data_IF_248390171033
#
_entry.id   IF_248390171033
#
_cell.length_a   1.000
_cell.length_b   1.000
_cell.length_c   1.000
_cell.angle_alpha   90.00
_cell.angle_beta   90.00
_cell.angle_gamma   90.00
#
_symmetry.space_group_name_H-M   'P 1'
#
loop_
_entity.id
_entity.type
_entity.pdbx_description
1 polymer ?
#
# COMPACT_ATOMS: atom_id res chain seq x y z
N UNK A 1 -25.36 -8.36 -10.40
CA UNK A 1 -25.15 -7.86 -9.02
C UNK A 1 -23.67 -6.97 -9.82
N UNK A 2 -23.86 -5.50 -9.49
CA UNK A 2 -22.80 -4.95 -9.39
C UNK A 2 -21.50 -5.11 -9.17
N UNK A 3 -20.31 -5.02 -9.86
CA UNK A 3 -19.33 -5.67 -9.25
C UNK A 3 -18.81 -4.61 -8.22
N UNK A 4 -18.53 -5.68 -7.18
CA UNK A 4 -18.37 -4.26 -5.85
C UNK A 4 -16.62 -4.53 -6.35
N UNK A 5 -16.13 -3.12 -6.14
CA UNK A 5 -14.45 -2.49 -5.46
C UNK A 5 -13.72 -3.42 -5.00
N UNK A 6 -12.74 -3.51 -5.58
CA UNK A 6 -11.71 -4.73 -4.38
C UNK A 6 -10.67 -3.79 -3.54
N UNK A 7 -10.53 -2.73 -4.15
CA UNK A 7 -9.59 -1.84 -3.40
C UNK A 7 -10.33 -0.21 -3.61
N UNK A 8 -10.08 0.46 -2.16
CA UNK A 8 -10.16 1.69 -2.09
C UNK A 8 -9.05 2.60 -0.88
N UNK A 9 -8.61 3.79 -1.22
CA UNK A 9 -7.51 4.77 -0.62
C UNK A 9 -7.87 5.85 0.72
N UNK A 10 -7.81 5.99 1.69
CA UNK A 10 -7.89 7.34 1.98
C UNK A 10 -6.23 8.38 2.05
N UNK A 11 -5.54 7.47 1.67
CA UNK A 11 -4.56 8.22 0.82
C UNK A 11 -4.74 8.96 -0.07
N UNK A 12 -3.74 10.26 -0.01
CA UNK A 12 -4.20 11.31 -1.19
C UNK A 12 -3.06 11.42 -2.37
N UNK A 13 -4.02 12.00 -3.24
CA UNK A 13 -3.10 12.63 -4.56
C UNK A 13 -2.32 13.49 -4.01
N UNK A 14 -1.04 13.86 -4.50
CA UNK A 14 0.21 15.01 -3.99
C UNK A 14 0.87 15.47 -5.38
N UNK A 15 1.02 16.67 -5.61
CA UNK A 15 2.29 17.46 -6.56
C UNK A 15 3.42 17.25 -6.01
N UNK A 16 4.21 16.44 -5.89
CA UNK A 16 5.46 16.09 -5.30
C UNK A 16 6.53 17.31 -5.95
N UNK A 17 7.21 18.09 -5.13
CA UNK A 17 8.53 18.81 -5.73
C UNK A 17 9.73 18.17 -4.81
N UNK A 18 10.78 18.39 -5.71
CA UNK A 18 11.98 16.74 -5.40
C UNK A 18 12.77 18.10 -5.54
N UNK A 19 13.71 18.26 -4.20
CA UNK A 19 15.12 19.27 -4.47
C UNK A 19 16.26 18.20 -3.84
N UNK A 20 17.36 17.90 -5.28
CA UNK A 20 17.99 17.26 -4.43
C UNK A 20 19.24 17.57 -3.99
N UNK A 21 19.16 19.16 -3.23
CA UNK A 21 20.03 19.33 -2.71
C UNK A 21 21.45 19.99 -3.52
N UNK A 22 21.57 19.68 -4.68
CA UNK A 22 22.92 20.08 -5.79
C UNK A 22 22.30 21.08 -6.83
N UNK A 23 21.23 22.02 -6.07
CA UNK A 23 20.53 23.05 -6.92
C UNK A 23 19.66 22.39 -8.22
N UNK A 24 19.46 21.19 -8.65
CA UNK A 24 18.12 20.38 -9.20
C UNK A 24 17.09 20.38 -8.37
N UNK A 25 16.01 21.07 -8.93
CA UNK A 25 14.91 20.65 -8.29
C UNK A 25 13.84 20.20 -9.30
N UNK A 26 12.68 19.39 -8.91
CA UNK A 26 11.96 18.81 -9.78
C UNK A 26 10.69 18.86 -9.32
N UNK A 27 9.63 20.06 -9.70
CA UNK A 27 8.74 20.50 -8.86
C UNK A 27 7.14 20.26 -9.57
N UNK A 28 7.25 19.37 -10.35
CA UNK A 28 5.54 18.61 -10.83
C UNK A 28 6.42 17.18 -11.24
N UNK A 29 6.10 16.18 -10.12
CA UNK A 29 6.04 14.81 -10.12
C UNK A 29 4.87 14.28 -9.34
N UNK A 30 4.13 13.55 -10.05
CA UNK A 30 3.37 12.69 -9.16
C UNK A 30 3.65 11.80 -7.93
N UNK A 31 3.12 12.87 -7.00
CA UNK A 31 3.10 11.85 -5.32
C UNK A 31 2.01 11.88 -4.34
N UNK A 32 1.91 11.50 -3.73
CA UNK A 32 1.00 11.04 -2.60
C UNK A 32 0.58 9.41 -2.52
N UNK A 33 1.15 9.24 -1.17
CA UNK A 33 0.96 7.74 -0.72
C UNK A 33 -0.92 6.86 -1.29
N UNK A 34 -1.75 7.96 -1.32
CA UNK A 34 -3.05 7.33 -2.08
C UNK A 34 -2.66 6.70 -3.46
N UNK A 35 -2.18 7.76 -4.49
CA UNK A 35 -2.17 7.39 -6.01
C UNK A 35 -1.32 5.86 -5.82
N UNK A 36 0.31 6.11 -4.88
CA UNK A 36 1.26 5.12 -5.37
C UNK A 36 0.33 3.76 -5.00
N UNK A 37 -0.79 3.83 -3.68
CA UNK A 37 -1.25 2.72 -3.24
C UNK A 37 -2.58 2.30 -4.49
N UNK A 38 -2.98 3.26 -5.04
CA UNK A 38 -4.03 2.81 -6.41
C UNK A 38 -2.89 1.80 -7.38
N UNK A 39 -1.79 2.77 -7.52
CA UNK A 39 -1.34 2.19 -8.86
C UNK A 39 -1.04 0.22 -8.26
N UNK A 40 -0.02 0.46 -7.58
CA UNK A 40 -0.05 -1.10 -6.86
C UNK A 40 -1.28 -1.93 -6.83
N UNK A 41 -2.34 -1.59 -6.80
CA UNK A 41 -3.34 -2.01 -6.69
C UNK A 41 -3.69 -2.23 -7.91
N UNK A 42 -4.06 -1.45 -8.97
CA UNK A 42 -4.08 -1.98 -10.56
C UNK A 42 -2.75 -2.93 -10.81
N UNK A 43 -1.36 -2.32 -10.93
CA UNK A 43 -0.76 -3.35 -10.85
C UNK A 43 -0.96 -4.99 -10.88
N UNK A 44 -1.21 -5.26 -9.46
CA UNK A 44 -1.42 -6.52 -8.78
C UNK A 44 -3.12 -6.87 -9.71
N UNK A 45 -4.09 -5.89 -10.01
CA UNK A 45 -5.39 -6.28 -10.15
C UNK A 45 -5.08 -7.30 -12.00
N UNK A 46 -4.35 -6.62 -12.69
CA UNK A 46 -4.34 -7.11 -14.02
C UNK A 46 -5.55 -6.32 -14.97
N UNK A 47 -5.54 -5.58 -15.97
CA UNK A 47 -6.66 -5.41 -16.77
C UNK A 47 -8.36 -5.94 -16.72
N UNK A 48 -7.99 -7.50 -16.25
CA UNK A 48 -9.03 -7.72 -16.17
C UNK A 48 -10.14 -7.33 -14.52
N UNK A 49 -9.63 -6.84 -14.03
CA UNK A 49 -9.95 -6.09 -12.25
C UNK A 49 -9.62 -5.02 -11.75
N UNK A 50 -8.90 -4.01 -13.35
CA UNK A 50 -8.59 -2.88 -13.42
C UNK A 50 -9.88 -1.33 -12.70
N UNK A 51 -11.17 -1.80 -13.10
CA UNK A 51 -12.23 -1.23 -12.79
C UNK A 51 -12.62 -1.49 -10.95
N UNK A 52 -11.88 -2.70 -10.79
CA UNK A 52 -12.11 -2.91 -9.35
C UNK A 52 -11.33 -1.99 -8.08
N UNK A 53 -10.18 -1.48 -8.90
CA UNK A 53 -9.31 -0.54 -8.17
C UNK A 53 -9.44 1.34 -7.98
N UNK A 54 -10.60 1.66 -7.02
CA UNK A 54 -10.77 3.21 -6.88
C UNK A 54 -9.68 4.32 -6.21
N UNK A 55 -9.52 5.39 -6.40
CA UNK A 55 -9.08 6.33 -5.76
C UNK A 55 -10.12 8.03 -5.93
N UNK A 56 -9.16 8.72 -4.79
CA UNK A 56 -10.16 10.19 -5.51
C UNK A 56 -8.58 10.70 -5.40
N UNK A 57 -8.60 11.67 -6.58
CA UNK A 57 -7.94 12.88 -7.13
C UNK A 57 -8.31 14.03 -6.59
N UNK A 58 -8.41 14.73 -6.17
CA UNK A 58 -8.61 16.15 -5.92
C UNK A 58 -7.50 17.39 -6.41
N UNK A 59 -8.24 17.84 -7.80
CA UNK A 59 -7.83 18.83 -8.75
C UNK A 59 -8.41 20.01 -7.78
N UNK A 60 -6.59 20.91 -7.87
CA UNK A 60 -7.03 22.31 -7.98
C UNK A 60 -7.11 23.13 -8.97
N UNK A 61 -7.56 24.28 -9.15
CA UNK A 61 -7.16 25.29 -11.01
C UNK A 61 -5.75 25.11 -11.22
N UNK A 62 -4.36 24.38 -10.57
CA UNK A 62 -3.38 24.48 -11.16
C UNK A 62 -2.76 22.82 -11.61
N UNK A 63 -4.18 21.62 -11.46
CA UNK A 63 -3.64 20.55 -11.71
C UNK A 63 -3.36 20.43 -13.20
N UNK A 64 -2.64 19.05 -13.33
CA UNK A 64 -1.18 19.56 -14.73
C UNK A 64 -2.81 18.39 -15.66
N UNK A 65 -2.66 18.36 -16.96
CA UNK A 65 -3.73 17.96 -17.60
C UNK A 65 -3.34 16.57 -17.99
N UNK A 66 -1.97 16.00 -18.33
CA UNK A 66 -0.95 14.78 -18.63
C UNK A 66 -1.21 14.30 -17.13
N UNK A 67 -1.47 14.81 -16.07
CA UNK A 67 -1.62 13.60 -14.71
C UNK A 67 -3.00 12.60 -14.92
N UNK A 68 -3.61 14.00 -15.29
CA UNK A 68 -5.16 12.88 -15.41
C UNK A 68 -4.88 12.26 -16.68
N UNK A 69 -4.69 12.41 -17.99
CA UNK A 69 -4.27 11.38 -18.84
C UNK A 69 -3.64 10.55 -18.71
N UNK A 70 -2.74 10.65 -17.89
CA UNK A 70 -1.75 9.18 -17.43
C UNK A 70 -2.94 8.40 -16.51
N UNK A 71 -3.31 9.22 -15.82
CA UNK A 71 -4.34 8.30 -14.49
C UNK A 71 -5.14 7.47 -15.08
N UNK A 72 -5.68 8.46 -16.22
CA UNK A 72 -6.84 7.48 -16.93
C UNK A 72 -6.54 6.25 -17.59
N UNK A 73 -4.85 6.41 -18.06
CA UNK A 73 -4.62 5.11 -18.99
C UNK A 73 -4.81 3.87 -17.97
N UNK A 74 -4.81 4.08 -16.54
CA UNK A 74 -4.71 3.10 -15.95
C UNK A 74 -6.26 1.78 -15.86
N UNK A 75 -7.13 2.80 -16.41
CA UNK A 75 -8.33 2.06 -16.70
C UNK A 75 -9.00 1.07 -15.40
N UNK A 76 -8.66 2.41 -14.06
CA UNK A 76 -9.33 2.02 -13.20
C UNK A 76 -11.08 2.65 -12.56
N UNK A 77 -11.18 2.61 -11.67
CA UNK A 77 -12.52 3.75 -11.27
C UNK A 77 -12.05 4.45 -10.23
N UNK A 78 -11.23 5.67 -10.75
CA UNK A 78 -10.70 6.50 -10.03
C UNK A 78 -11.65 7.39 -9.89
N UNK A 79 -11.98 8.33 -9.41
CA UNK A 79 -12.54 9.66 -9.16
C UNK A 79 -11.83 10.83 -9.32
N UNK A 80 -12.20 11.48 -10.05
CA UNK A 80 -11.31 13.14 -10.40
C UNK A 80 -12.33 13.93 -9.92
N UNK A 81 -12.04 14.95 -8.63
CA UNK A 81 -12.89 16.03 -7.73
C UNK A 81 -11.86 17.47 -8.09
N UNK A 82 -12.86 17.75 -9.00
CA UNK A 82 -12.00 19.39 -9.27
C UNK A 82 -12.86 20.83 -8.56
N UNK A 83 -11.68 21.48 -7.69
CA UNK A 83 -12.26 22.57 -7.06
C UNK A 83 -11.11 23.28 -7.75
N UNK A 84 -11.75 24.63 -8.26
CA UNK A 84 -10.98 26.06 -9.27
C UNK A 84 -10.93 26.79 -7.52
N UNK A 85 -11.37 26.33 -6.54
CA UNK A 85 -11.30 27.76 -5.47
C UNK A 85 -9.68 27.54 -4.55
N UNK A 86 -8.90 26.15 -5.13
CA UNK A 86 -7.73 25.75 -4.15
C UNK A 86 -6.82 25.52 -5.29
N UNK A 87 -5.30 25.23 -5.40
CA UNK A 87 -4.69 24.72 -5.41
C UNK A 87 -4.77 23.74 -5.15
N UNK A 88 -4.01 22.65 -6.04
CA UNK A 88 -3.68 20.90 -5.57
C UNK A 88 -2.63 21.03 -4.47
N UNK A 89 -2.79 20.02 -3.98
CA UNK A 89 -2.03 19.39 -2.88
C UNK A 89 -0.65 19.26 -3.03
N UNK A 90 0.28 20.25 -2.62
CA UNK A 90 1.82 19.79 -3.45
C UNK A 90 1.98 19.63 -1.80
N UNK A 91 3.31 19.07 -2.04
CA UNK A 91 4.73 18.86 -0.77
C UNK A 91 5.97 18.89 -1.30
N UNK A 92 7.06 19.30 -0.84
CA UNK A 92 8.25 19.85 -0.41
C UNK A 92 8.86 18.35 -0.25
N UNK A 93 9.65 17.78 -0.69
CA UNK A 93 10.90 17.05 -0.71
C UNK A 93 12.45 17.27 -0.53
N UNK A 94 12.97 17.18 0.24
CA UNK A 94 13.96 17.86 0.26
C UNK A 94 15.28 16.48 0.59
N UNK A 95 16.04 16.31 -0.14
CA UNK A 95 17.19 15.29 0.36
C UNK A 95 18.43 16.16 1.21
N UNK A 96 18.86 16.67 2.23
CA UNK A 96 20.10 16.48 2.56
C UNK A 96 21.39 15.85 2.70
N UNK A 97 22.49 16.73 3.08
CA UNK A 97 23.83 15.80 3.16
C UNK A 97 23.78 14.42 3.57
N UNK A 98 22.69 13.88 4.75
CA UNK A 98 22.69 12.68 5.05
C UNK A 98 21.61 12.00 4.53
N UNK A 99 21.38 12.15 3.69
CA UNK A 99 20.21 11.34 3.08
C UNK A 99 18.87 11.77 3.84
N UNK A 100 18.42 12.48 4.98
CA UNK A 100 17.44 12.47 5.45
C UNK A 100 16.13 13.35 4.55
N UNK A 101 15.14 12.71 4.49
CA UNK A 101 14.13 13.28 3.16
C UNK A 101 13.44 14.03 4.40
N UNK A 102 13.55 15.67 4.38
CA UNK A 102 12.45 16.87 4.85
C UNK A 102 11.30 16.44 4.09
N UNK A 103 9.94 16.94 4.87
CA UNK A 103 8.68 16.46 3.82
C UNK A 103 8.11 17.94 4.57
N UNK A 104 7.48 18.48 3.72
CA UNK A 104 6.48 20.00 4.32
C UNK A 104 5.80 19.77 2.80
N UNK A 105 3.96 19.85 3.57
CA UNK A 105 3.19 20.55 2.26
C UNK A 105 3.56 22.27 2.28
N UNK A 106 3.50 22.59 0.71
CA UNK A 106 3.32 23.49 0.55
C UNK A 106 1.79 24.45 -0.28
N UNK A 107 1.45 23.54 -0.18
CA UNK A 107 -0.21 24.09 -0.33
C UNK A 107 -0.97 23.75 0.50
N UNK A 108 -2.65 23.84 0.77
CA UNK A 108 -3.47 23.20 2.13
C UNK A 108 -3.53 21.76 1.91
N UNK A 109 -3.41 21.18 2.50
CA UNK A 109 -3.48 19.65 2.60
C UNK A 109 -5.71 19.07 2.74
N UNK A 110 -5.86 18.60 1.76
CA UNK A 110 -7.30 17.82 1.63
C UNK A 110 -7.31 16.80 1.91
N UNK A 111 -7.48 16.72 3.30
CA UNK A 111 -7.73 15.02 3.77
C UNK A 111 -9.06 14.67 2.89
N UNK A 112 -8.83 13.33 2.89
CA UNK A 112 -10.15 12.41 2.50
C UNK A 112 -10.80 11.85 3.82
N UNK A 113 -12.05 12.09 4.57
CA UNK A 113 -12.78 11.78 5.13
C UNK A 113 -13.62 10.87 4.72
N UNK A 114 -13.83 10.14 5.76
CA UNK A 114 -15.52 8.82 5.59
C UNK A 114 -16.30 9.25 4.20
N UNK A 115 -16.93 10.45 4.71
CA UNK A 115 -17.89 11.45 4.02
C UNK A 115 -17.12 11.47 2.49
N UNK A 116 -16.30 11.40 2.21
CA UNK A 116 -15.35 11.75 0.84
C UNK A 116 -15.47 10.94 -0.02
N UNK A 117 -15.92 9.50 0.26
CA UNK A 117 -16.13 8.17 -0.26
C UNK A 117 -17.64 8.12 -0.90
N UNK A 118 -17.61 7.89 -2.64
CA UNK A 118 -18.77 7.75 -3.01
C UNK A 118 -19.49 6.42 -1.92
N UNK A 119 -20.69 6.15 -2.01
CA UNK A 119 -21.43 4.64 -1.38
C UNK A 119 -20.73 3.30 -2.19
N UNK A 120 -20.39 3.90 -3.31
CA UNK A 120 -19.67 2.44 -3.58
C UNK A 120 -18.49 2.35 -3.65
N UNK A 121 -17.83 3.13 -3.11
CA UNK A 121 -16.31 3.40 -2.76
C UNK A 121 -16.29 2.82 -1.25
N UNK A 122 -17.30 3.41 -0.66
CA UNK A 122 -17.83 2.98 0.87
C UNK A 122 -17.35 1.13 1.14
N UNK A 123 -18.31 0.84 0.05
CA UNK A 123 -18.55 -0.59 0.16
C UNK A 123 -17.42 -1.99 -0.47
N UNK A 124 -16.24 -0.52 -0.51
CA UNK A 124 -14.76 -1.82 -1.05
C UNK A 124 -14.71 -2.42 -0.19
N UNK A 125 -13.63 -3.80 -0.90
CA UNK A 125 -13.52 -4.95 0.06
C UNK A 125 -12.65 -4.30 0.46
N UNK A 126 -11.18 -3.86 0.61
CA UNK A 126 -10.14 -3.30 0.99
C UNK A 126 -9.65 -1.74 1.12
N UNK A 127 -9.15 -1.63 1.97
CA UNK A 127 -8.90 0.10 2.37
C UNK A 127 -7.42 0.19 2.81
N UNK A 128 -6.84 0.37 2.05
CA UNK A 128 -5.49 1.68 2.50
C UNK A 128 -5.11 2.68 3.07
N UNK A 129 -5.16 2.97 3.99
CA UNK A 129 -4.90 4.16 4.83
C UNK A 129 -3.51 4.45 5.83
N UNK A 130 -3.05 5.34 5.37
CA UNK A 130 -1.66 6.12 5.86
C UNK A 130 -2.12 7.72 6.70
N UNK A 131 -1.80 7.01 8.07
CA UNK A 131 -2.19 8.24 9.09
C UNK A 131 -2.23 7.73 10.43
N UNK A 132 -2.10 8.99 11.44
CA UNK A 132 -1.95 8.70 12.79
C UNK A 132 -2.80 7.17 13.44
N UNK A 133 -2.61 6.39 14.32
CA UNK A 133 -2.97 6.14 15.06
C UNK A 133 -4.66 6.27 15.34
N UNK A 134 -4.66 7.30 16.41
CA UNK A 134 -5.66 8.04 16.26
C UNK A 134 -6.43 8.59 15.23
N UNK A 135 -5.83 9.05 14.21
CA UNK A 135 -7.07 9.24 12.72
C UNK A 135 -7.29 7.71 12.48
N UNK A 136 -6.79 6.45 12.36
CA UNK A 136 -7.11 5.21 11.81
C UNK A 136 -8.08 4.67 12.55
N UNK A 137 -7.90 5.15 14.02
CA UNK A 137 -9.38 4.38 14.49
C UNK A 137 -10.56 5.05 14.23
N UNK A 138 -10.26 6.26 14.06
CA UNK A 138 -11.61 7.40 13.72
C UNK A 138 -12.21 7.20 12.28
N UNK A 139 -11.31 6.40 10.87
CA UNK A 139 -11.73 6.47 9.83
C UNK A 139 -12.30 4.76 9.88
N UNK A 140 -12.18 3.83 10.41
CA UNK A 140 -12.41 2.63 10.48
C UNK A 140 -13.99 2.33 11.04
N UNK A 141 -13.65 3.11 12.30
CA UNK A 141 -14.95 3.67 13.00
C UNK A 141 -16.32 4.16 12.11
N UNK A 142 -15.82 5.21 11.62
CA UNK A 142 -16.94 6.02 10.76
C UNK A 142 -16.84 5.25 9.49
N UNK A 143 -15.98 4.39 9.16
CA UNK A 143 -16.68 3.91 7.67
C UNK A 143 -17.18 2.52 8.13
N UNK A 144 -17.05 2.02 9.35
CA UNK A 144 -17.93 0.88 9.97
C UNK A 144 -19.48 1.31 10.08
N UNK A 145 -20.22 2.88 10.43
CA UNK A 145 -21.16 2.81 11.06
C UNK A 145 -21.51 3.58 9.19
N UNK A 146 -20.95 4.20 8.42
CA UNK A 146 -21.35 4.56 7.19
C UNK A 146 -21.84 3.21 6.25
N UNK A 147 -21.19 2.13 6.56
CA UNK A 147 -21.33 0.66 6.09
C UNK A 147 -22.79 0.16 6.36
N UNK A 148 -22.71 -0.01 7.83
CA UNK A 148 -23.89 -0.41 8.07
C UNK A 148 -25.48 0.24 7.88
N UNK A 149 -25.10 1.82 8.00
CA UNK A 149 -26.35 2.45 7.27
C UNK A 149 -26.24 2.25 5.88
N UNK A 150 -25.59 1.85 4.91
CA UNK A 150 -25.75 0.98 3.81
C UNK A 150 -26.72 0.21 3.28
N UNK A 151 -25.78 -0.81 3.93
CA UNK A 151 -26.44 -2.18 3.79
C UNK A 151 -25.86 -3.01 5.04
N UNK A 152 -26.99 -3.04 5.84
CA UNK A 152 -26.74 -3.37 7.52
C UNK A 152 -26.47 -5.11 7.78
N UNK A 153 -26.36 -5.67 6.84
CA UNK A 153 -25.20 -7.15 6.68
C UNK A 153 -24.10 -6.97 6.06
N UNK A 154 -23.74 -5.65 5.64
CA UNK A 154 -22.21 -5.57 5.10
C UNK A 154 -21.54 -6.20 5.96
N UNK A 155 -20.27 -6.64 5.33
CA UNK A 155 -19.13 -7.58 6.09
C UNK A 155 -18.21 -6.59 6.49
N UNK A 156 -17.81 -6.20 7.83
CA UNK A 156 -16.07 -5.24 7.85
C UNK A 156 -14.91 -5.41 6.52
N UNK A 157 -14.97 -4.88 6.29
CA UNK A 157 -13.75 -4.43 5.19
C UNK A 157 -12.60 -5.00 5.64
N UNK A 158 -11.65 -5.16 4.81
CA UNK A 158 -10.42 -5.30 5.38
C UNK A 158 -9.25 -4.28 4.88
N UNK A 159 -9.12 -3.88 6.50
CA UNK A 159 -8.02 -2.43 6.44
C UNK A 159 -6.57 -2.87 6.63
N UNK A 160 -5.43 -2.40 5.73
CA UNK A 160 -4.22 -2.26 5.57
C UNK A 160 -3.84 -0.85 6.14
N UNK A 161 -2.90 -0.62 6.80
CA UNK A 161 -2.77 0.66 7.97
C UNK A 161 -1.22 0.56 7.99
N UNK A 162 -0.60 1.58 7.15
CA UNK A 162 0.75 2.17 7.91
C UNK A 162 1.00 3.57 8.65
N UNK A 163 1.81 3.78 9.36
CA UNK A 163 1.76 5.25 10.28
C UNK A 163 2.44 6.04 9.83
N UNK A 164 2.01 7.29 9.71
CA UNK A 164 2.51 8.26 9.42
C UNK A 164 4.09 8.61 10.10
N UNK A 165 5.48 8.52 9.31
CA UNK A 165 6.83 8.57 10.06
C UNK A 165 6.53 9.68 11.05
N UNK A 166 6.33 10.84 11.24
CA UNK A 166 6.25 11.75 12.01
C UNK A 166 5.61 11.66 13.40
N UNK A 167 4.94 10.86 13.89
CA UNK A 167 4.28 10.23 14.38
C UNK A 167 4.77 8.74 15.17
N UNK A 168 5.57 8.32 14.84
CA UNK A 168 6.59 7.01 14.70
C UNK A 168 7.33 7.28 16.09
N UNK A 169 6.81 7.80 17.12
CA UNK A 169 6.94 7.77 18.47
C UNK A 169 7.01 7.30 19.74
N UNK A 170 7.97 6.65 20.49
CA UNK A 170 7.75 6.27 21.95
C UNK A 170 6.43 6.78 22.33
N UNK A 171 6.00 8.36 22.31
CA UNK A 171 4.70 9.01 23.03
C UNK A 171 3.67 8.40 22.40
N UNK A 172 3.56 8.10 21.05
CA UNK A 172 2.70 6.95 20.52
C UNK A 172 1.92 5.76 20.80
N UNK A 173 3.31 4.72 20.91
CA UNK A 173 2.96 3.87 21.16
C UNK A 173 2.18 2.83 21.80
N UNK A 174 1.24 3.49 22.43
CA UNK A 174 -0.07 3.00 23.38
C UNK A 174 -0.96 3.49 22.07
N UNK A 175 -1.17 4.52 21.61
CA UNK A 175 -2.45 4.82 20.55
C UNK A 175 -2.00 3.98 19.35
N UNK A 176 -0.64 3.24 18.76
CA UNK A 176 -0.31 2.48 18.02
C UNK A 176 -0.86 0.77 18.34
N UNK A 177 -0.55 0.59 19.56
CA UNK A 177 -1.21 -0.73 20.14
C UNK A 177 -2.85 -0.71 20.27
N UNK A 178 -3.74 0.69 20.51
CA UNK A 178 -5.16 0.63 20.46
C UNK A 178 -5.43 0.65 18.94
N UNK A 179 -4.84 1.36 18.18
CA UNK A 179 -5.16 1.23 16.65
C UNK A 179 -5.12 0.08 15.60
N UNK A 180 -3.90 -0.87 16.35
CA UNK A 180 -3.78 -2.08 16.14
C UNK A 180 -5.18 -3.19 16.15
N UNK A 181 -6.25 -2.73 17.00
CA UNK A 181 -6.65 -3.83 17.17
C UNK A 181 -8.09 -2.99 16.47
N UNK A 182 -8.24 -2.71 15.52
CA UNK A 182 -9.03 -1.62 14.67
C UNK A 182 -8.61 -2.47 12.99
N UNK A 183 -8.13 -3.24 12.88
CA UNK A 183 -6.96 -3.41 11.35
C UNK A 183 -6.56 -4.62 11.17
N UNK A 184 -6.44 -5.18 9.90
CA UNK A 184 -6.54 -6.33 10.04
C UNK A 184 -4.79 -6.64 9.26
N UNK A 185 -4.44 -5.40 8.58
CA UNK A 185 -2.22 -5.53 8.52
C UNK A 185 -2.65 -3.89 9.39
N UNK A 186 -1.00 -4.59 10.16
CA UNK A 186 0.02 -3.02 10.10
C UNK A 186 1.20 -3.10 9.47
N UNK A 187 1.59 -1.94 8.81
CA UNK A 187 2.46 -1.88 8.40
C UNK A 187 3.69 -1.03 8.40
N UNK A 188 4.50 -0.84 8.92
CA UNK A 188 5.47 0.06 9.39
C UNK A 188 6.44 -0.33 8.67
N UNK A 189 7.34 0.27 7.92
CA UNK A 189 8.69 0.23 7.93
C UNK A 189 9.59 -0.24 9.00
N UNK A 190 11.05 -0.68 9.28
CA UNK A 190 11.69 -1.47 9.88
C UNK A 190 11.78 0.18 11.09
N UNK A 191 12.67 1.13 10.10
CA UNK A 191 12.91 2.30 11.30
C UNK A 191 11.28 3.13 11.91
N UNK A 192 10.45 3.21 11.49
CA UNK A 192 9.12 3.29 12.35
C UNK A 192 9.00 2.68 13.28
N UNK A 193 9.36 1.17 12.61
CA UNK A 193 8.76 0.40 14.08
C UNK A 193 9.76 0.44 15.05
N UNK A 194 10.94 0.24 15.04
CA UNK A 194 11.85 0.91 16.46
C UNK A 194 12.19 1.75 16.77
N UNK A 195 11.64 3.47 16.30
CA UNK A 195 10.95 4.37 16.97
C UNK A 195 10.14 4.45 17.96
N UNK A 196 9.49 3.37 17.07
CA UNK A 196 7.60 3.72 18.45
C UNK A 196 8.26 2.93 19.72
N UNK A 197 9.51 1.86 19.80
CA UNK A 197 9.67 1.60 20.89
C UNK A 197 11.15 2.26 21.49
N UNK A 198 11.82 3.02 20.98
CA UNK A 198 13.04 3.47 21.26
C UNK A 198 13.05 4.28 22.96
N UNK A 199 12.18 4.28 23.81
CA UNK A 199 11.91 4.45 24.80
C UNK A 199 11.94 3.36 26.39
N UNK A 200 12.37 1.86 25.67
CA UNK A 200 12.85 0.93 26.61
C UNK A 200 14.13 1.37 27.45
N UNK A 201 14.25 1.14 28.33
CA UNK A 201 15.37 1.00 29.12
C UNK A 201 15.88 -1.02 29.16
N UNK A 202 15.05 -1.34 28.41
CA UNK A 202 15.61 -2.60 28.04
C UNK A 202 15.49 -2.67 26.15
N UNK A 203 16.15 -2.81 25.28
CA UNK A 203 16.11 -3.38 23.95
C UNK A 203 14.92 -4.20 23.24
N UNK A 204 13.86 -4.20 23.31
CA UNK A 204 13.32 -5.20 22.56
C UNK A 204 13.48 -5.82 21.25
N UNK A 205 13.54 -7.49 21.08
CA UNK A 205 13.29 -7.73 19.76
C UNK A 205 11.94 -7.34 18.52
N UNK A 206 12.36 -7.22 17.80
CA UNK A 206 11.66 -7.13 16.53
C UNK A 206 10.59 -7.98 16.69
N UNK A 207 10.58 -9.49 17.64
CA UNK A 207 9.43 -9.96 17.64
C UNK A 207 8.46 -9.94 18.77
N UNK A 208 9.14 -9.27 19.59
CA UNK A 208 8.85 -8.58 20.96
C UNK A 208 7.42 -7.17 20.48
N UNK A 209 7.75 -6.46 19.80
CA UNK A 209 7.59 -5.57 19.52
C UNK A 209 6.63 -5.67 18.59
N UNK A 210 6.39 -6.55 17.59
CA UNK A 210 5.21 -6.95 16.51
C UNK A 210 4.17 -8.00 17.26
N UNK A 211 4.77 -8.90 18.41
CA UNK A 211 3.83 -9.31 19.50
C UNK A 211 3.24 -8.87 20.56
N UNK A 212 3.71 -7.54 20.48
CA UNK A 212 2.71 -6.55 21.51
C UNK A 212 1.84 -6.14 20.70
N UNK A 213 1.53 -6.08 19.36
CA UNK A 213 0.76 -5.80 18.40
C UNK A 213 -0.23 -6.17 17.92
N UNK A 214 0.09 -7.66 18.22
CA UNK A 214 -0.94 -8.53 17.79
C UNK A 214 -1.75 -9.18 18.35
N UNK A 215 -3.24 -8.31 18.65
CA UNK A 215 -4.02 -8.59 19.32
C UNK A 215 -5.07 -9.30 18.91
N UNK A 216 -5.96 -9.89 18.99
CA UNK A 216 -7.03 -10.19 18.37
C UNK A 216 -8.02 -8.88 17.65
N UNK A 217 -8.50 -9.03 16.51
CA UNK A 217 -8.70 -7.94 15.86
C UNK A 217 -10.53 -8.47 15.91
N UNK A 218 -11.36 -7.93 16.81
CA UNK A 218 -12.81 -8.33 16.63
C UNK A 218 -12.98 -9.77 16.98
N UNK A 219 -14.23 -10.02 16.49
CA UNK A 219 -14.38 -11.36 16.34
C UNK A 219 -14.06 -12.30 15.15
N UNK A 220 -12.64 -11.38 14.02
CA UNK A 220 -12.34 -11.81 12.89
C UNK A 220 -10.75 -12.58 13.44
N UNK A 221 -10.40 -13.87 13.52
CA UNK A 221 -9.28 -14.16 14.07
C UNK A 221 -7.68 -13.72 13.51
N UNK A 222 -7.44 -12.57 12.34
CA UNK A 222 -6.62 -13.16 11.40
C UNK A 222 -5.73 -11.49 11.40
N UNK A 223 -5.44 -11.12 12.24
CA UNK A 223 -4.49 -9.92 12.44
C UNK A 223 -2.82 -9.87 11.88
N UNK A 224 -2.68 -9.50 11.06
CA UNK A 224 -0.62 -9.49 11.03
C UNK A 224 -0.35 -8.05 10.66
N UNK A 225 1.22 -8.05 11.07
CA UNK A 225 2.14 -7.03 11.02
C UNK A 225 2.97 -7.30 9.92
N UNK A 226 2.76 -6.70 8.71
CA UNK A 226 3.88 -6.50 7.70
C UNK A 226 5.29 -5.71 7.84
N UNK A 227 6.20 -6.06 8.32
CA UNK A 227 7.82 -4.80 8.34
C UNK A 227 7.97 -4.88 7.14
N UNK A 228 8.32 -3.60 6.79
CA UNK A 228 8.47 -2.85 5.28
C UNK A 228 10.15 -2.66 5.44
N UNK A 229 10.61 -3.30 4.38
CA UNK A 229 12.57 -3.64 5.01
C UNK A 229 13.62 -2.87 4.08
N UNK A 230 12.72 -2.31 3.04
CA UNK A 230 13.48 -1.93 1.95
C UNK A 230 14.27 -2.80 1.44
N UNK A 231 15.51 -2.73 1.35
CA UNK A 231 16.27 -3.58 0.11
C UNK A 231 16.84 -4.90 0.84
N UNK A 232 16.37 -5.18 1.97
CA UNK A 232 16.29 -6.62 2.54
C UNK A 232 14.63 -7.45 2.24
N UNK A 233 13.63 -6.43 1.84
CA UNK A 233 12.25 -6.97 1.37
C UNK A 233 11.45 -6.55 2.58
N UNK A 234 10.50 -7.86 3.01
CA UNK A 234 9.59 -7.98 3.73
C UNK A 234 9.49 -9.20 5.38
N UNK A 235 9.03 -8.47 6.09
CA UNK A 235 8.66 -9.54 6.71
C UNK A 235 7.15 -9.64 7.20
N UNK A 236 6.30 -10.86 6.94
CA UNK A 236 5.11 -10.86 7.21
C UNK A 236 5.27 -11.91 8.80
N UNK A 237 4.38 -11.39 9.97
CA UNK A 237 3.93 -11.51 11.36
C UNK A 237 3.04 -12.10 11.24
N UNK A 238 2.38 -13.24 11.60
CA UNK A 238 1.54 -14.23 12.01
C UNK A 238 1.75 -14.35 13.61
N UNK A 239 0.46 -14.65 14.21
CA UNK A 239 0.28 -15.32 15.54
C UNK A 239 1.40 -16.59 15.66
N UNK A 240 1.37 -17.42 15.02
CA UNK A 240 2.32 -18.43 14.98
C UNK A 240 3.80 -18.54 14.20
N UNK A 241 3.52 -18.00 12.98
CA UNK A 241 4.75 -18.18 12.19
C UNK A 241 5.35 -16.29 11.26
N UNK A 242 6.46 -16.46 11.10
CA UNK A 242 7.22 -15.87 10.84
C UNK A 242 7.80 -15.82 9.42
N UNK A 243 7.24 -15.27 8.21
CA UNK A 243 7.94 -15.61 6.81
C UNK A 243 8.70 -13.82 6.32
N UNK A 244 9.97 -14.18 5.91
CA UNK A 244 10.46 -13.31 5.23
C UNK A 244 10.74 -13.25 3.39
N UNK A 245 10.29 -12.45 2.99
CA UNK A 245 10.32 -11.91 1.54
C UNK A 245 11.17 -10.98 1.00
N UNK A 246 11.86 -11.74 -0.22
CA UNK A 246 13.16 -10.86 -0.32
C UNK A 246 13.13 -9.97 -1.42
N UNK A 247 12.94 -8.84 -1.40
CA UNK A 247 13.49 -7.72 -2.05
C UNK A 247 13.14 -7.94 -3.66
N UNK A 248 12.35 -7.79 -4.68
CA UNK A 248 12.39 -7.92 -5.82
C UNK A 248 13.83 -7.74 -6.86
N UNK A 249 14.22 -6.31 -6.43
CA UNK A 249 15.67 -5.99 -7.42
C UNK A 249 16.68 -6.52 -6.02
N UNK A 250 17.75 -7.42 -6.58
CA UNK A 250 18.99 -7.75 -5.83
C UNK A 250 20.07 -6.36 -5.90
N UNK A 251 19.76 -6.08 -7.24
CA UNK A 251 20.73 -4.48 -7.74
C UNK A 251 20.49 -3.52 -7.77
N UNK A 252 21.22 -2.51 -6.64
CA UNK A 252 20.68 -1.43 -6.07
C UNK A 252 20.54 -0.36 -7.69
N UNK A 253 21.46 -0.78 -8.05
CA UNK A 253 21.39 0.08 -9.61
C UNK A 253 19.93 0.21 -10.37
N UNK A 254 19.43 -0.38 -10.28
CA UNK A 254 18.34 -0.69 -10.53
C UNK A 254 16.79 0.04 -9.45
N UNK A 255 17.28 0.49 -8.84
CA UNK A 255 16.64 1.57 -8.22
C UNK A 255 17.07 2.97 -7.94
N UNK A 256 16.05 3.41 -8.43
CA UNK A 256 16.41 4.96 -9.13
C UNK A 256 15.54 5.88 -7.85
N UNK A 257 14.98 5.63 -7.56
CA UNK A 257 13.71 6.61 -6.86
C UNK A 257 13.00 5.70 -5.95
N UNK A 258 13.43 5.33 -4.87
CA UNK A 258 12.35 4.52 -3.32
C UNK A 258 10.88 5.31 -2.91
N UNK A 259 10.69 6.36 -3.81
CA UNK A 259 9.36 6.77 -3.59
C UNK A 259 8.95 6.51 -4.08
N UNK A 260 7.37 6.17 -2.94
CA UNK A 260 5.90 5.63 -3.46
C UNK A 260 6.17 4.29 -3.23
N UNK A 261 7.16 3.79 -3.22
CA UNK A 261 8.01 1.89 -3.09
C UNK A 261 6.89 1.58 -2.29
N UNK A 262 7.13 1.72 -0.79
CA UNK A 262 5.75 1.52 0.59
C UNK A 262 4.64 1.35 0.06
N UNK A 263 4.51 2.31 -0.68
CA UNK A 263 2.35 2.57 -0.80
C UNK A 263 1.80 1.36 -1.48
N UNK A 264 2.94 1.50 -2.64
CA UNK A 264 2.69 0.78 -4.04
C UNK A 264 2.60 -0.58 -3.27
N UNK A 265 3.41 -1.21 -2.26
CA UNK A 265 3.52 -2.31 -2.02
C UNK A 265 2.31 -2.45 -1.08
N UNK A 266 1.73 -1.57 -0.03
CA UNK A 266 0.68 -1.50 0.67
C UNK A 266 -0.87 -1.78 -0.25
N UNK A 267 -0.59 -0.66 -1.29
CA UNK A 267 -1.65 -0.77 -2.46
C UNK A 267 -1.63 -2.58 -3.17
N UNK A 268 -0.31 -3.01 -3.80
CA UNK A 268 -0.59 -4.60 -4.24
C UNK A 268 -0.88 -5.70 -3.26
N UNK A 269 -0.66 -5.26 -1.84
CA UNK A 269 -0.86 -6.24 -0.36
C UNK A 269 -2.18 -6.11 -0.25
N UNK A 270 -3.11 -4.91 -0.15
CA UNK A 270 -4.40 -4.94 -0.25
C UNK A 270 -5.57 -5.72 -1.32
N UNK A 271 -5.22 -5.17 -3.03
CA UNK A 271 -5.84 -6.34 -3.74
C UNK A 271 -5.71 -7.62 -3.68
N UNK A 272 -4.11 -7.96 -3.36
CA UNK A 272 -3.90 -9.77 -2.93
C UNK A 272 -4.89 -10.04 -2.01
N UNK A 273 -5.28 -9.76 -0.70
CA UNK A 273 -6.56 -9.31 -0.03
C UNK A 273 -7.74 -9.43 -0.18
N UNK A 274 -7.80 -8.91 -0.95
CA UNK A 274 -9.24 -8.63 -1.86
C UNK A 274 -9.21 -10.46 -2.83
N UNK A 275 -8.68 -11.29 -3.21
CA UNK A 275 -8.74 -11.77 -4.01
C UNK A 275 -8.49 -11.52 -5.63
N UNK A 276 -8.78 -10.36 -5.54
CA UNK A 276 -9.01 -9.66 -7.35
C UNK A 276 -8.27 -9.36 -8.20
N UNK A 277 -6.95 -10.24 -8.05
CA UNK A 277 -5.75 -10.25 -8.58
C UNK A 277 -5.13 -11.07 -10.18
N UNK A 278 -4.68 -10.70 -10.62
CA UNK A 278 -3.85 -11.56 -11.50
C UNK A 278 -2.39 -11.58 -11.68
N UNK A 279 -1.57 -12.30 -11.53
CA UNK A 279 -2.01 -14.17 -11.51
C UNK A 279 -2.71 -14.06 -10.21
N UNK A 280 -3.72 -15.25 -9.77
CA UNK A 280 -4.39 -15.80 -8.92
C UNK A 280 -3.72 -16.63 -7.96
N UNK A 281 -4.18 -17.29 -6.73
CA UNK A 281 -3.81 -17.78 -5.63
C UNK A 281 -3.25 -19.36 -6.45
N UNK A 282 -4.26 -19.58 -7.41
CA UNK A 282 -4.08 -20.50 -8.19
C UNK A 282 -2.83 -20.51 -8.61
N UNK A 283 -2.44 -19.45 -9.62
CA UNK A 283 -1.10 -19.46 -10.15
C UNK A 283 -0.12 -19.55 -8.86
N UNK A 284 0.14 -18.79 -7.66
CA UNK A 284 0.70 -18.80 -6.93
C UNK A 284 0.88 -20.47 -5.95
N UNK A 285 0.06 -21.35 -5.96
CA UNK A 285 -0.01 -22.25 -5.40
C UNK A 285 1.14 -23.17 -6.61
N UNK A 286 0.63 -23.06 -7.44
CA UNK A 286 1.23 -23.79 -8.53
C UNK A 286 3.33 -23.24 -8.91
N UNK A 287 2.64 -22.30 -8.73
CA UNK A 287 4.56 -21.56 -8.87
C UNK A 287 5.79 -22.04 -7.98
N UNK A 288 4.56 -22.46 -6.61
CA UNK A 288 5.45 -22.45 -5.05
C UNK A 288 5.54 -24.11 -4.99
N UNK A 289 4.84 -24.69 -6.29
CA UNK A 289 4.56 -26.53 -6.44
C UNK A 289 3.94 -26.79 -5.13
N UNK A 290 3.12 -25.93 -4.42
CA UNK A 290 2.39 -26.22 -3.65
C UNK A 290 0.81 -26.99 -3.79
N UNK A 291 0.21 -28.31 -3.23
CA UNK A 291 -1.18 -28.51 -3.50
C UNK A 291 -2.11 -27.84 -4.29
N UNK A 292 -2.78 -28.02 -5.07
CA UNK A 292 -3.97 -26.73 -4.97
C UNK A 292 -5.36 -27.18 -4.64
N UNK A 293 -5.32 -26.30 -4.00
CA UNK A 293 -6.24 -26.02 -2.94
C UNK A 293 -7.61 -25.64 -3.57
N UNK A 294 -8.87 -25.82 -2.84
CA UNK A 294 -10.78 -25.33 -3.47
C UNK A 294 -10.41 -24.09 -3.38
N UNK A 295 -9.86 -23.84 -1.94
CA UNK A 295 -9.89 -22.41 -1.36
C UNK A 295 -8.61 -22.04 -0.55
N UNK A 296 -8.37 -20.84 -0.72
CA UNK A 296 -6.62 -20.58 -0.78
C UNK A 296 -6.87 -20.68 1.02
N UNK A 297 -6.19 -21.15 1.82
CA UNK A 297 -5.95 -21.11 2.91
C UNK A 297 -5.05 -19.82 3.74
N UNK A 298 -5.64 -19.21 4.97
CA UNK A 298 -4.92 -17.98 5.34
C UNK A 298 -3.47 -17.74 5.09
N UNK A 299 -2.65 -18.69 4.90
CA UNK A 299 -0.91 -18.53 4.87
C UNK A 299 -1.04 -18.51 3.13
N UNK A 300 -1.60 -19.26 2.19
CA UNK A 300 -1.38 -18.83 0.86
C UNK A 300 -2.42 -17.63 0.51
N UNK A 301 -3.42 -17.00 0.77
CA UNK A 301 -4.01 -15.54 0.86
C UNK A 301 -2.94 -14.62 1.14
N UNK A 302 -2.42 -14.77 2.16
CA UNK A 302 -1.67 -13.74 2.74
C UNK A 302 -0.12 -13.84 1.81
N UNK A 303 0.30 -14.99 1.74
CA UNK A 303 1.55 -15.32 0.67
C UNK A 303 1.57 -14.54 -0.44
N UNK A 304 0.56 -14.89 -1.61
CA UNK A 304 -0.26 -14.52 -2.70
C UNK A 304 0.24 -12.83 -2.55
N UNK A 305 -0.88 -12.44 -1.45
CA UNK A 305 -0.67 -10.83 -1.40
C UNK A 305 0.73 -10.06 -1.10
N UNK A 306 1.41 -10.88 0.05
CA UNK A 306 2.62 -10.21 0.05
C UNK A 306 3.84 -10.47 -1.05
N UNK A 307 3.25 -11.21 -1.93
CA UNK A 307 4.12 -11.74 -3.16
C UNK A 307 3.90 -10.76 -4.19
N UNK A 308 2.28 -10.14 -4.34
CA UNK A 308 2.08 -9.03 -5.51
C UNK A 308 2.51 -7.86 -5.01
N UNK A 309 2.39 -7.91 -3.65
CA UNK A 309 3.31 -6.12 -2.70
C UNK A 309 4.54 -5.90 -3.65
N UNK A 310 5.02 -7.18 -3.41
CA UNK A 310 6.90 -7.19 -3.67
C UNK A 310 6.82 -6.63 -4.89
N UNK A 311 5.85 -7.34 -5.49
CA UNK A 311 6.38 -7.46 -7.35
C UNK A 311 5.74 -5.89 -7.68
N UNK A 312 5.06 -5.67 -7.33
CA UNK A 312 4.25 -3.93 -7.30
C UNK A 312 5.09 -2.68 -6.98
N UNK A 313 5.81 -2.79 -5.92
CA UNK A 313 6.30 -2.06 -5.09
C UNK A 313 8.07 -2.00 -6.28
N UNK A 314 8.32 -2.94 -6.87
CA UNK A 314 9.82 -3.21 -7.90
C UNK A 314 9.46 -2.13 -8.89
N UNK A 315 8.18 -1.77 -9.58
CA UNK A 315 8.02 -0.84 -10.41
C UNK A 315 8.08 0.37 -10.36
N UNK A 316 7.47 0.48 -9.09
CA UNK A 316 7.07 2.09 -8.39
C UNK A 316 8.65 2.74 -8.23
N UNK A 317 9.94 1.85 -8.36
CA UNK A 317 10.90 2.19 -7.96
C UNK A 317 12.02 2.57 -9.03
N UNK A 318 12.22 1.92 -9.89
CA UNK A 318 12.29 2.12 -11.08
C UNK A 318 12.73 4.01 -11.92
N UNK A 319 12.38 4.71 -11.67
CA UNK A 319 12.20 5.58 -11.93
C UNK A 319 12.05 6.50 -11.21
N UNK A 320 11.58 8.23 -11.14
CA UNK A 320 11.18 9.06 -11.02
C UNK A 320 9.72 9.22 -11.44
N UNK A 321 8.48 9.37 -10.31
CA UNK A 321 7.25 9.49 -10.51
C UNK A 321 7.02 7.75 -10.72
N UNK A 322 5.63 7.67 -11.71
CA UNK A 322 4.95 6.65 -11.85
C UNK A 322 5.50 5.97 -13.12
N UNK A 323 5.27 4.67 -12.88
CA UNK A 323 5.61 3.65 -14.05
C UNK A 323 4.35 3.82 -15.50
N UNK A 324 4.89 4.06 -16.84
CA UNK A 324 3.64 3.69 -17.67
C UNK A 324 3.41 2.66 -18.03
N UNK A 325 1.73 2.41 -18.33
CA UNK A 325 1.38 1.32 -19.14
C UNK A 325 1.25 1.29 -20.47
N UNK A 326 1.80 0.12 -21.01
CA UNK A 326 2.17 0.26 -22.45
C UNK A 326 0.27 0.47 -23.15
N UNK A 327 0.49 1.21 -24.35
CA UNK A 327 -1.05 1.68 -24.90
C UNK A 327 -0.93 0.05 -25.46
N UNK A 328 -0.22 -0.41 -25.87
CA UNK A 328 -0.48 -1.84 -26.59
C UNK A 328 -0.58 -2.95 -26.36
N UNK A 329 0.28 -2.87 -24.96
CA UNK A 329 -0.34 -4.04 -23.81
C UNK A 329 -0.63 -3.33 -22.31
N UNK A 330 -1.82 -3.73 -22.67
CA UNK A 330 -2.23 -3.23 -20.96
C UNK A 330 -2.08 -3.92 -20.10
N UNK A 331 -1.01 -5.20 -19.96
CA UNK A 331 -0.27 -5.50 -18.45
C UNK A 331 0.92 -5.48 -18.98
N UNK A 332 1.65 -4.24 -19.63
CA UNK A 332 2.63 -4.05 -19.65
C UNK A 332 2.91 -2.42 -19.26
N UNK A 333 4.07 -2.67 -18.14
CA UNK A 333 4.10 -1.23 -17.96
C UNK A 333 5.58 -1.20 -17.46
N UNK A 334 6.71 -0.16 -18.53
CA UNK A 334 7.85 0.61 -19.02
C UNK A 334 8.48 -0.81 -19.30
N UNK A 335 7.60 -1.29 -20.57
CA UNK A 335 7.57 -2.45 -21.30
C UNK A 335 8.32 -3.44 -20.67
N UNK A 336 7.41 -3.81 -19.63
CA UNK A 336 7.77 -4.99 -18.93
C UNK A 336 6.08 -5.96 -18.54
N UNK A 337 6.07 -6.98 -18.73
CA UNK A 337 5.06 -7.88 -18.62
C UNK A 337 4.78 -7.73 -17.04
N UNK A 338 3.35 -7.72 -15.92
CA UNK A 338 3.43 -7.59 -14.35
C UNK A 338 3.32 -8.98 -14.26
N UNK A 339 3.02 -9.96 -15.47
CA UNK A 339 2.45 -11.47 -15.24
C UNK A 339 3.47 -12.34 -15.53
N UNK A 340 4.74 -11.82 -15.98
CA UNK A 340 6.38 -12.48 -16.55
C UNK A 340 7.00 -11.69 -14.87
N UNK A 341 7.24 -10.69 -14.77
CA UNK A 341 7.98 -10.35 -13.79
C UNK A 341 7.33 -10.81 -12.50
N UNK A 342 5.91 -11.63 -12.20
CA UNK A 342 5.48 -11.78 -10.65
C UNK A 342 5.94 -13.35 -11.23
N UNK A 343 6.31 -14.36 -12.42
CA UNK A 343 6.35 -15.92 -12.56
C UNK A 343 8.20 -15.74 -11.79
N UNK A 344 8.59 -14.72 -12.62
CA UNK A 344 9.97 -14.36 -12.63
C UNK A 344 11.01 -14.35 -11.33
N UNK A 345 9.84 -13.50 -10.32
CA UNK A 345 9.98 -13.07 -9.19
C UNK A 345 9.48 -15.21 -8.03
N UNK A 346 8.84 -15.37 -8.31
CA UNK A 346 8.45 -16.67 -7.65
C UNK A 346 9.31 -17.49 -8.02
N UNK A 347 9.83 -17.69 -9.30
CA UNK A 347 10.84 -19.20 -9.89
C UNK A 347 12.02 -18.67 -9.21
N UNK A 348 12.37 -17.70 -8.99
CA UNK A 348 13.83 -17.18 -7.72
C UNK A 348 13.83 -17.88 -6.54
N UNK A 349 12.51 -16.96 -5.94
CA UNK A 349 12.29 -16.85 -4.20
C UNK A 349 11.69 -18.26 -3.89
N UNK A 350 11.36 -19.23 -4.84
CA UNK A 350 10.51 -20.31 -4.65
C UNK A 350 11.02 -21.14 -3.44
N UNK A 351 12.29 -21.48 -4.08
CA UNK A 351 13.46 -22.43 -2.74
C UNK A 351 13.62 -21.72 -1.12
N UNK A 352 13.59 -20.32 -1.26
CA UNK A 352 13.69 -19.41 0.14
C UNK A 352 12.21 -19.75 0.54
N UNK A 353 11.34 -19.62 0.32
CA UNK A 353 9.63 -18.87 0.49
C UNK A 353 8.59 -20.61 1.29
N UNK A 354 9.52 -21.68 0.11
CA UNK A 354 9.35 -22.76 0.63
C UNK A 354 9.83 -23.56 2.05
N UNK A 355 10.84 -23.43 2.34
CA UNK A 355 11.68 -23.97 3.41
C UNK A 355 11.23 -22.84 4.38
N UNK A 356 10.74 -22.13 4.50
CA UNK A 356 10.05 -21.15 5.42
C UNK A 356 8.58 -21.87 6.11
N UNK A 357 7.75 -22.61 4.61
CA UNK A 357 6.48 -23.14 5.08
C UNK A 357 6.46 -23.70 5.66
N UNK A 358 7.95 -25.42 5.53
CA UNK A 358 7.48 -26.46 6.60
C UNK A 358 7.76 -25.82 8.09
#
# INVERSE_FOLDING_TARGET
>A
MKSRLGFCTFGMFIIDEIDYGDGKVESTIIGGGGLYAALGARLASGEANARAVSCIVDKGSDFPQEFQALIETWGTSCIFRTDLGRLTTRAWNGYGPIQHRAFKYVTLKRRLEVESLTDEQALAATFHMVCSPSRCMSLVNGLWERRKALHASEPRPIIIWEPIPDLCTPAEVDNLREAAKFVNVISPNGGELADFFASGLQELSRRDMVASLLKKCGDNAKQVVVVREGAEGSRLYTQGKVLHLRAYHLDPSRVLDPTGGGNTFLGGLAMGLSGMVNPDFKDMSTGLGLVAETCPSQTTSMLTAVVHATVAASYAIEQVGVPRLDPSDRESWNGQSYIERFHAYLGRERPHIVDQLD
#
